data_IF_599642681144
#
_entry.id   IF_599642681144
#
_cell.length_a   1.000
_cell.length_b   1.000
_cell.length_c   1.000
_cell.angle_alpha   90.00
_cell.angle_beta   90.00
_cell.angle_gamma   90.00
#
_symmetry.space_group_name_H-M   'P 1'
#
loop_
_entity.id
_entity.type
_entity.pdbx_description
1 polymer ?
#
# COMPACT_ATOMS: atom_id res chain seq x y z
N UNK A 1 6.51 68.01 -20.10
CA UNK A 1 5.97 68.95 -19.27
C UNK A 1 6.34 68.55 -18.16
N UNK A 2 7.19 69.31 -17.01
CA UNK A 2 7.51 69.25 -15.91
C UNK A 2 7.21 68.49 -14.62
N UNK A 3 7.39 68.41 -13.61
CA UNK A 3 8.51 68.85 -12.97
C UNK A 3 8.56 68.20 -11.47
N UNK A 4 9.91 67.78 -10.98
CA UNK A 4 10.46 67.76 -9.72
C UNK A 4 9.65 67.73 -8.46
N UNK A 5 9.78 67.32 -7.48
CA UNK A 5 11.27 66.99 -6.57
C UNK A 5 10.85 66.40 -5.20
N UNK A 6 12.27 65.90 -5.18
CA UNK A 6 12.13 65.23 -3.72
C UNK A 6 11.68 64.92 -2.11
N UNK A 7 12.14 64.17 -1.43
CA UNK A 7 13.41 63.06 -0.95
C UNK A 7 13.00 62.42 0.31
N UNK A 8 13.75 61.00 0.10
CA UNK A 8 13.93 60.70 1.04
C UNK A 8 13.93 59.89 2.65
N UNK A 9 13.50 58.66 2.47
CA UNK A 9 13.94 57.93 3.92
C UNK A 9 13.23 58.28 5.58
N UNK A 10 12.46 57.41 6.01
CA UNK A 10 13.22 55.93 6.39
C UNK A 10 11.79 55.28 6.95
N UNK A 11 12.42 54.09 7.12
CA UNK A 11 11.69 52.85 7.68
C UNK A 11 11.11 52.68 9.35
N UNK A 12 9.94 52.48 9.20
CA UNK A 12 9.48 51.18 10.24
C UNK A 12 7.87 51.01 10.25
N UNK A 13 7.85 49.77 10.61
CA UNK A 13 6.46 49.63 10.88
C UNK A 13 5.33 49.80 11.98
N UNK A 14 4.20 49.90 11.88
CA UNK A 14 3.27 48.93 12.43
C UNK A 14 2.04 49.32 12.50
N UNK A 15 1.09 48.28 12.62
CA UNK A 15 -0.33 48.02 12.02
C UNK A 15 -1.34 49.18 12.86
N UNK A 16 -2.50 49.72 11.64
CA UNK A 16 -3.55 50.40 12.36
C UNK A 16 -4.39 49.54 12.31
N UNK A 17 -4.79 49.25 13.52
CA UNK A 17 -6.10 50.68 14.22
C UNK A 17 -7.55 49.67 14.12
N UNK A 18 -8.09 50.01 15.61
CA UNK A 18 -9.44 50.49 15.42
C UNK A 18 -9.44 50.54 17.03
N UNK A 19 -9.35 52.00 17.25
CA UNK A 19 -9.63 52.19 18.64
C UNK A 19 -10.22 53.61 18.70
N UNK A 20 -11.81 53.44 19.70
CA UNK A 20 -12.00 54.59 20.03
C UNK A 20 -13.12 54.19 21.13
N UNK A 21 -13.09 55.65 22.51
CA UNK A 21 -12.00 55.73 23.41
C UNK A 21 -12.44 55.27 24.71
N UNK A 22 -11.84 55.77 25.41
CA UNK A 22 -11.87 55.52 26.96
C UNK A 22 -11.96 57.05 27.24
N UNK A 23 -13.02 57.83 28.43
CA UNK A 23 -12.29 57.61 29.50
C UNK A 23 -13.23 57.47 31.02
N UNK A 24 -12.29 57.27 32.11
CA UNK A 24 -12.50 57.79 33.49
C UNK A 24 -13.60 56.76 34.45
N UNK A 25 -12.96 55.17 34.85
CA UNK A 25 -13.44 55.05 36.31
C UNK A 25 -13.15 53.86 36.70
N UNK A 26 -11.70 53.74 37.38
CA UNK A 26 -12.10 52.62 38.54
C UNK A 26 -12.86 52.61 39.27
N UNK A 27 -13.98 51.81 39.20
CA UNK A 27 -14.61 51.80 40.71
C UNK A 27 -13.57 50.93 41.33
N UNK A 28 -13.87 51.09 42.78
CA UNK A 28 -13.31 50.66 43.80
C UNK A 28 -13.80 49.09 44.29
N UNK A 29 -13.68 48.35 44.04
CA UNK A 29 -13.60 46.83 44.26
C UNK A 29 -13.10 46.01 45.54
N UNK A 30 -14.09 46.56 46.71
CA UNK A 30 -14.40 46.14 47.97
C UNK A 30 -12.52 45.15 48.06
N UNK A 31 -11.86 45.36 49.03
CA UNK A 31 -10.79 44.10 49.04
C UNK A 31 -11.47 43.12 50.53
N UNK A 32 -12.34 42.70 50.10
CA UNK A 32 -13.41 41.84 50.72
C UNK A 32 -11.87 40.81 51.63
N UNK A 33 -10.99 40.69 52.81
CA UNK A 33 -10.25 40.15 53.16
C UNK A 33 -10.69 38.80 53.41
N UNK A 34 -10.17 37.57 52.83
CA UNK A 34 -11.31 36.25 53.56
C UNK A 34 -10.71 36.06 54.93
N UNK A 35 -12.37 36.02 55.66
CA UNK A 35 -12.47 35.29 56.57
C UNK A 35 -12.18 33.84 56.71
N UNK A 36 -10.68 33.98 57.20
CA UNK A 36 -10.47 32.76 57.97
C UNK A 36 -11.21 31.65 59.14
N UNK A 37 -11.99 30.88 58.32
CA UNK A 37 -13.27 30.43 59.26
C UNK A 37 -12.81 28.44 59.25
N UNK A 38 -11.77 28.12 59.65
CA UNK A 38 -11.15 26.76 59.97
C UNK A 38 -10.64 26.39 61.55
N UNK A 39 -11.73 26.33 62.27
CA UNK A 39 -11.73 26.07 63.53
C UNK A 39 -11.62 24.60 63.72
N UNK A 40 -9.94 24.47 62.99
CA UNK A 40 -9.79 22.49 63.33
C UNK A 40 -9.26 22.34 64.94
N UNK A 41 -10.28 21.61 65.39
CA UNK A 41 -9.73 20.50 66.79
C UNK A 41 -8.21 20.06 66.15
N UNK A 42 -7.25 20.41 67.49
CA UNK A 42 -5.79 20.18 67.28
C UNK A 42 -5.50 18.73 67.64
N UNK A 43 -6.13 18.05 66.51
CA UNK A 43 -5.50 16.50 66.78
C UNK A 43 -3.99 16.69 67.18
N UNK A 44 -3.54 16.22 68.44
CA UNK A 44 -2.39 15.86 68.85
C UNK A 44 -2.42 14.52 68.45
N UNK A 45 -1.54 13.91 67.32
CA UNK A 45 -1.21 12.68 66.99
C UNK A 45 0.30 12.81 67.47
N UNK A 46 0.60 11.46 67.75
CA UNK A 46 2.29 11.35 68.25
C UNK A 46 2.74 11.24 67.04
N UNK A 47 3.85 11.95 67.03
CA UNK A 47 4.93 11.94 65.88
C UNK A 47 5.11 10.39 65.08
N UNK A 48 4.91 9.28 65.90
CA UNK A 48 5.17 7.83 65.49
C UNK A 48 3.71 7.74 64.50
N UNK A 49 2.98 8.31 64.95
CA UNK A 49 1.13 7.84 64.01
C UNK A 49 1.49 9.04 62.88
N UNK A 50 1.95 10.33 63.14
CA UNK A 50 2.29 11.22 61.60
C UNK A 50 3.18 10.62 60.39
N UNK A 51 3.81 9.51 61.10
CA UNK A 51 5.04 8.77 60.13
C UNK A 51 4.43 7.93 59.34
N UNK A 52 3.02 6.69 59.99
CA UNK A 52 2.67 6.16 59.38
C UNK A 52 1.74 6.95 58.56
N UNK A 53 1.04 7.70 58.91
CA UNK A 53 0.19 8.88 57.91
C UNK A 53 0.75 9.00 56.64
N UNK A 54 1.67 9.59 56.99
CA UNK A 54 2.32 10.23 56.05
C UNK A 54 2.79 8.84 54.82
N UNK A 55 2.97 7.77 55.03
CA UNK A 55 3.93 6.67 54.57
C UNK A 55 2.58 5.35 53.88
N UNK A 56 1.43 5.69 54.79
CA UNK A 56 0.04 5.28 53.99
C UNK A 56 0.08 6.45 52.86
N UNK A 57 -0.37 7.58 53.06
CA UNK A 57 -0.89 8.70 52.05
C UNK A 57 -0.07 8.41 51.08
N UNK A 58 1.67 8.14 50.95
CA UNK A 58 2.38 8.11 50.12
C UNK A 58 2.05 6.52 49.20
N UNK A 59 1.89 5.48 49.71
CA UNK A 59 1.80 4.40 48.88
C UNK A 59 0.25 4.73 48.29
N UNK A 60 -0.86 5.08 48.74
CA UNK A 60 -2.29 5.73 48.47
C UNK A 60 -2.03 6.49 47.14
N UNK A 61 -0.93 7.10 46.79
CA UNK A 61 -0.85 8.02 45.75
C UNK A 61 -0.47 7.74 44.59
N UNK A 62 0.88 6.94 44.83
CA UNK A 62 1.68 5.90 44.12
C UNK A 62 0.58 4.56 43.24
N UNK A 63 -0.26 4.03 44.21
CA UNK A 63 -0.92 3.34 43.64
C UNK A 63 -2.77 4.30 42.59
N UNK A 64 -2.72 5.17 42.95
CA UNK A 64 -3.12 5.96 42.37
C UNK A 64 -3.05 6.61 40.89
N UNK A 65 -1.65 6.76 40.81
CA UNK A 65 -0.92 7.36 39.85
C UNK A 65 -0.61 5.93 38.44
N UNK A 66 -0.14 4.88 39.45
CA UNK A 66 0.06 3.36 38.73
C UNK A 66 -1.10 3.35 37.86
N UNK A 67 -2.59 3.42 38.47
CA UNK A 67 -3.38 3.18 37.97
C UNK A 67 -3.91 4.31 36.99
N UNK A 68 -4.14 5.25 37.41
CA UNK A 68 -3.79 6.41 35.84
C UNK A 68 -3.11 5.79 34.69
N UNK A 69 -2.01 6.09 34.99
CA UNK A 69 -0.91 5.39 34.15
C UNK A 69 -1.31 4.44 32.91
N UNK A 70 -1.56 3.06 33.58
CA UNK A 70 -2.16 1.57 33.61
C UNK A 70 -3.48 1.98 32.45
N UNK A 71 -4.37 2.79 32.88
CA UNK A 71 -5.18 3.29 32.08
C UNK A 71 -5.13 4.01 30.26
N UNK A 72 -4.16 4.74 30.98
CA UNK A 72 -3.70 5.83 29.58
C UNK A 72 -2.94 4.71 28.55
N UNK A 73 -1.84 4.03 29.01
CA UNK A 73 -1.76 3.13 28.38
C UNK A 73 -2.30 2.17 27.70
N UNK A 74 -3.37 1.40 28.17
CA UNK A 74 -4.30 0.63 27.66
C UNK A 74 -5.15 1.44 26.61
N UNK A 75 -5.54 2.56 27.19
CA UNK A 75 -6.12 3.75 25.92
C UNK A 75 -5.27 3.47 24.28
N UNK A 76 -4.15 4.54 25.03
CA UNK A 76 -2.92 4.65 24.13
C UNK A 76 -3.18 3.17 23.02
N UNK A 77 -3.07 2.07 23.68
CA UNK A 77 -2.29 0.44 22.59
C UNK A 77 -3.75 0.67 21.47
N UNK A 78 -5.18 1.03 22.61
CA UNK A 78 -6.32 0.52 21.24
C UNK A 78 -5.99 1.98 20.18
N UNK A 79 -5.68 3.11 20.75
CA UNK A 79 -5.47 3.96 19.70
C UNK A 79 -4.30 3.69 18.51
N UNK A 80 -3.56 2.99 19.26
CA UNK A 80 -2.34 2.29 18.23
C UNK A 80 -3.18 1.45 16.76
N UNK A 81 -3.54 0.12 17.73
CA UNK A 81 -4.36 -0.81 16.78
C UNK A 81 -5.31 -0.05 15.79
N UNK A 82 -6.02 0.66 16.36
CA UNK A 82 -6.84 1.34 15.49
C UNK A 82 -6.39 1.92 14.22
N UNK A 83 -5.10 2.63 14.66
CA UNK A 83 -4.47 3.66 13.38
C UNK A 83 -3.74 2.78 12.55
N UNK A 84 -3.22 1.15 13.02
CA UNK A 84 -2.95 0.38 12.03
C UNK A 84 -3.77 0.04 11.52
N UNK A 85 -5.08 -0.55 11.38
CA UNK A 85 -6.05 -0.81 10.92
C UNK A 85 -6.55 -0.06 9.46
N UNK A 86 -6.44 1.32 9.98
CA UNK A 86 -6.34 2.68 8.95
C UNK A 86 -5.62 2.51 7.78
N UNK A 87 -3.76 2.37 8.29
CA UNK A 87 -2.82 2.71 7.32
C UNK A 87 -3.10 1.39 6.63
N UNK A 88 -3.46 -0.06 7.01
CA UNK A 88 -3.61 -1.20 6.24
C UNK A 88 -4.53 -1.05 4.96
N UNK A 89 -6.04 -0.41 5.60
CA UNK A 89 -6.96 -0.30 4.72
C UNK A 89 -6.50 0.97 3.51
N UNK A 90 -5.97 1.81 3.65
CA UNK A 90 -5.32 2.87 3.24
C UNK A 90 -4.05 2.53 1.73
N UNK A 91 -3.41 1.20 2.58
CA UNK A 91 -2.36 0.83 1.52
C UNK A 91 -2.35 -0.69 1.18
N UNK A 92 -3.99 -1.47 1.21
CA UNK A 92 -4.21 -2.46 0.61
C UNK A 92 -3.53 -2.62 -0.90
N UNK A 93 -2.87 -3.31 -1.61
CA UNK A 93 -2.49 -3.60 -2.52
C UNK A 93 -3.36 -4.81 -3.04
N UNK A 94 -4.26 -4.43 -4.60
CA UNK A 94 -5.28 -5.05 -4.81
C UNK A 94 -5.12 -5.64 -6.69
N UNK A 95 -4.15 -6.82 -6.44
CA UNK A 95 -3.63 -7.44 -7.64
C UNK A 95 -4.70 -8.07 -8.69
N UNK A 96 -4.69 -7.63 -10.06
CA UNK A 96 -5.62 -8.58 -10.84
C UNK A 96 -4.92 -8.82 -12.03
N UNK A 97 -5.66 -10.30 -12.67
CA UNK A 97 -4.91 -10.38 -13.60
C UNK A 97 -5.29 -9.98 -14.30
N UNK A 98 -4.76 -9.62 -16.01
CA UNK A 98 -5.50 -8.83 -17.21
C UNK A 98 -5.11 -9.18 -18.73
N UNK A 99 -6.09 -9.77 -19.29
CA UNK A 99 -6.02 -9.95 -20.64
C UNK A 99 -6.61 -9.50 -21.48
N UNK A 100 -5.95 -9.20 -22.07
CA UNK A 100 -6.40 -8.23 -23.61
C UNK A 100 -5.92 -9.02 -24.98
N UNK A 101 -6.75 -8.78 -25.91
CA UNK A 101 -6.35 -9.05 -27.35
C UNK A 101 -6.05 -8.38 -28.10
N UNK A 102 -6.49 -7.13 -28.37
CA UNK A 102 -6.61 -5.45 -28.84
C UNK A 102 -6.05 -4.86 -28.18
N UNK A 103 -5.23 -3.89 -28.85
CA UNK A 103 -4.40 -2.87 -28.55
C UNK A 103 -5.66 -1.55 -29.21
N UNK A 104 -6.57 -0.78 -28.37
CA UNK A 104 -7.13 0.21 -28.60
C UNK A 104 -6.49 1.69 -29.19
N UNK A 105 -5.24 2.11 -28.90
CA UNK A 105 -4.24 3.11 -29.47
C UNK A 105 -3.74 2.84 -30.85
N UNK A 106 -3.04 1.43 -30.57
CA UNK A 106 -2.80 1.22 -31.95
C UNK A 106 -3.58 0.51 -33.04
N UNK A 107 -4.98 0.99 -32.74
CA UNK A 107 -5.67 0.17 -33.65
C UNK A 107 -6.27 -1.61 -33.93
N UNK A 108 -4.60 -2.20 -33.29
CA UNK A 108 -4.27 -3.45 -34.01
C UNK A 108 -4.44 -4.91 -32.53
N UNK A 109 -4.58 -6.10 -33.34
CA UNK A 109 -5.01 -7.07 -32.74
C UNK A 109 -3.44 -7.19 -32.36
N UNK A 110 -3.12 -6.78 -30.40
CA UNK A 110 -2.29 -7.21 -29.57
C UNK A 110 -2.12 -8.59 -28.71
N UNK A 111 -2.00 -9.44 -28.48
CA UNK A 111 -2.06 -9.56 -27.01
C UNK A 111 -1.27 -8.82 -26.07
N UNK A 112 -2.15 -9.13 -24.73
CA UNK A 112 -1.34 -8.29 -23.50
C UNK A 112 -1.88 -8.90 -22.24
N UNK A 113 -0.33 -9.53 -21.67
CA UNK A 113 -1.40 -10.19 -20.60
C UNK A 113 -0.25 -9.75 -19.12
N UNK A 114 -0.99 -9.23 -18.07
CA UNK A 114 -0.75 -8.30 -17.64
C UNK A 114 -1.43 -8.49 -16.04
N UNK A 115 -0.49 -7.95 -14.58
CA UNK A 115 -0.59 -7.83 -13.72
C UNK A 115 -1.23 -6.25 -13.46
N UNK A 116 -2.21 -5.80 -13.58
CA UNK A 116 -2.85 -4.41 -12.48
C UNK A 116 -2.55 -4.25 -11.08
N UNK A 117 -2.41 -3.03 -10.16
CA UNK A 117 -2.61 -3.10 -8.82
C UNK A 117 -3.40 -2.01 -8.86
N UNK A 118 -5.27 -2.81 -8.87
CA UNK A 118 -5.72 -1.58 -8.51
C UNK A 118 -6.55 -0.96 -7.04
N UNK A 119 -5.58 -1.36 -6.12
CA UNK A 119 -5.86 -1.18 -4.82
C UNK A 119 -4.74 -0.26 -4.62
N UNK A 120 -4.76 0.11 -3.20
CA UNK A 120 -3.88 1.70 -2.94
C UNK A 120 -2.64 0.98 -1.84
N UNK A 121 -1.76 1.28 -2.77
CA UNK A 121 -0.06 1.81 -2.12
C UNK A 121 0.43 0.44 -3.40
N UNK A 122 1.89 0.03 -2.97
CA UNK A 122 2.56 -0.83 -3.83
C UNK A 122 2.47 -2.43 -3.23
N UNK A 123 2.44 -3.01 -4.16
CA UNK A 123 2.64 -4.57 -4.27
C UNK A 123 4.19 -4.85 -4.34
N UNK A 124 4.93 -5.64 -4.07
CA UNK A 124 6.05 -6.92 -3.68
C UNK A 124 5.59 -7.84 -4.45
N UNK A 125 5.45 -8.26 -5.29
CA UNK A 125 5.29 -9.80 -6.08
C UNK A 125 6.91 -10.43 -5.54
N UNK A 126 6.17 -11.15 -4.72
CA UNK A 126 7.16 -12.34 -4.90
C UNK A 126 7.10 -13.06 -5.68
N UNK A 127 6.60 -14.13 -5.94
CA UNK A 127 6.47 -15.24 -7.32
C UNK A 127 4.61 -14.82 -7.89
N UNK A 128 4.95 -15.29 -9.53
CA UNK A 128 3.63 -15.93 -10.05
C UNK A 128 3.90 -16.87 -10.61
N UNK A 129 2.80 -17.41 -10.56
CA UNK A 129 2.86 -19.29 -10.90
C UNK A 129 1.51 -19.54 -11.73
N UNK A 130 1.53 -20.07 -12.85
CA UNK A 130 0.68 -20.00 -14.01
C UNK A 130 0.41 -21.69 -14.09
N UNK A 131 -0.99 -21.96 -13.88
CA UNK A 131 -1.59 -23.75 -14.44
C UNK A 131 -2.76 -23.94 -15.30
N UNK A 132 -2.12 -24.87 -15.94
CA UNK A 132 -2.97 -25.20 -17.36
C UNK A 132 -2.90 -26.33 -17.19
N UNK A 133 -4.07 -27.27 -16.91
CA UNK A 133 -3.97 -28.78 -17.53
C UNK A 133 -4.31 -29.16 -16.58
N UNK A 134 -4.53 -29.07 -15.61
CA UNK A 134 -3.66 -29.63 -13.93
C UNK A 134 -1.74 -29.61 -13.97
N UNK A 135 -1.33 -29.21 -14.75
CA UNK A 135 0.32 -28.36 -15.28
C UNK A 135 0.90 -27.34 -14.49
N UNK A 136 1.39 -27.62 -13.63
CA UNK A 136 1.96 -25.77 -12.93
C UNK A 136 3.34 -25.14 -14.04
N UNK A 137 3.40 -24.29 -13.92
CA UNK A 137 4.26 -23.60 -14.91
C UNK A 137 4.82 -22.30 -13.64
N UNK A 138 6.06 -22.07 -13.41
CA UNK A 138 6.85 -20.96 -13.28
C UNK A 138 6.99 -19.68 -14.07
N UNK A 139 7.23 -19.88 -15.35
CA UNK A 139 7.17 -18.62 -16.46
C UNK A 139 6.17 -18.85 -17.37
N UNK A 140 5.70 -17.65 -17.63
CA UNK A 140 4.95 -17.82 -18.70
C UNK A 140 5.45 -18.05 -20.48
N UNK A 141 6.22 -17.75 -20.14
CA UNK A 141 7.52 -18.97 -21.74
C UNK A 141 7.05 -20.31 -21.54
N UNK A 142 7.75 -21.11 -20.06
CA UNK A 142 7.43 -22.32 -20.00
C UNK A 142 5.88 -22.55 -20.64
N UNK A 143 4.99 -21.72 -19.97
CA UNK A 143 3.66 -22.07 -20.28
C UNK A 143 3.16 -22.05 -21.50
N UNK A 144 3.68 -21.23 -22.47
CA UNK A 144 3.22 -21.00 -23.59
C UNK A 144 4.48 -21.71 -24.85
N UNK A 145 5.37 -22.08 -24.30
CA UNK A 145 6.32 -23.53 -24.83
C UNK A 145 5.56 -24.67 -25.25
N UNK A 146 4.80 -25.16 -23.42
CA UNK A 146 4.49 -26.23 -22.97
C UNK A 146 2.62 -26.37 -24.13
N UNK A 147 2.06 -25.19 -24.29
CA UNK A 147 1.22 -25.43 -25.31
C UNK A 147 1.36 -25.06 -26.60
N UNK A 148 2.24 -24.60 -27.30
CA UNK A 148 2.05 -23.92 -28.34
C UNK A 148 3.82 -23.45 -29.62
N UNK A 149 4.96 -23.96 -28.41
CA UNK A 149 6.22 -24.11 -28.92
C UNK A 149 6.42 -22.92 -29.03
N UNK A 150 5.99 -21.67 -28.27
CA UNK A 150 7.00 -20.49 -28.48
C UNK A 150 8.14 -20.19 -28.68
N UNK A 151 9.15 -20.96 -27.87
CA UNK A 151 10.65 -20.89 -28.03
C UNK A 151 10.92 -21.57 -29.83
N UNK A 152 10.48 -22.57 -30.08
CA UNK A 152 10.58 -23.07 -31.47
C UNK A 152 10.58 -21.69 -32.47
N UNK A 153 9.45 -20.96 -32.41
CA UNK A 153 9.35 -19.72 -33.21
C UNK A 153 9.61 -18.55 -32.96
N UNK A 154 10.74 -18.39 -31.82
CA UNK A 154 11.81 -17.61 -31.27
C UNK A 154 12.67 -17.64 -32.10
N UNK A 155 13.21 -19.27 -32.24
CA UNK A 155 14.47 -19.47 -32.82
C UNK A 155 14.35 -19.58 -34.68
N UNK A 156 13.32 -19.81 -34.85
CA UNK A 156 13.00 -19.48 -36.28
C UNK A 156 13.11 -18.05 -36.96
N UNK A 157 12.50 -16.73 -36.12
CA UNK A 157 12.82 -16.30 -36.39
C UNK A 157 14.21 -15.51 -36.09
N UNK A 158 15.37 -15.99 -34.61
CA UNK A 158 16.82 -15.33 -34.79
C UNK A 158 17.17 -15.97 -35.98
N UNK A 159 17.04 -17.15 -36.48
CA UNK A 159 17.65 -17.53 -37.80
C UNK A 159 17.51 -16.91 -38.95
N UNK A 160 16.49 -16.34 -39.35
CA UNK A 160 15.65 -15.46 -40.26
C UNK A 160 16.51 -13.94 -39.99
N UNK A 161 16.51 -13.48 -39.52
CA UNK A 161 17.11 -12.48 -38.47
C UNK A 161 18.94 -12.30 -38.87
N UNK A 162 19.68 -13.64 -39.28
CA UNK A 162 21.08 -13.54 -39.22
C UNK A 162 21.04 -14.05 -40.62
N UNK A 163 19.91 -14.47 -41.62
CA UNK A 163 20.31 -14.48 -42.85
C UNK A 163 19.94 -13.18 -43.66
N UNK A 164 19.40 -11.94 -43.25
CA UNK A 164 18.75 -10.79 -44.06
C UNK A 164 19.21 -9.71 -43.04
N UNK A 165 20.23 -9.18 -42.59
CA UNK A 165 20.48 -7.97 -41.48
C UNK A 165 19.56 -6.91 -42.22
N UNK A 166 19.31 -6.33 -43.41
CA UNK A 166 18.58 -5.36 -44.02
C UNK A 166 16.87 -5.07 -43.37
N UNK A 167 16.20 -6.52 -43.22
CA UNK A 167 14.74 -6.38 -42.74
C UNK A 167 14.56 -6.22 -41.15
N UNK A 168 14.17 -5.98 -41.34
CA UNK A 168 13.22 -5.87 -39.69
C UNK A 168 12.59 -7.05 -39.73
N UNK A 169 12.66 -8.37 -38.94
CA UNK A 169 12.30 -9.21 -39.11
C UNK A 169 11.47 -9.36 -37.67
N UNK A 170 11.16 -8.31 -36.74
CA UNK A 170 10.54 -8.68 -35.29
C UNK A 170 8.96 -7.66 -36.14
N UNK A 171 9.50 -6.47 -36.66
CA UNK A 171 8.35 -5.61 -37.34
C UNK A 171 7.37 -6.72 -38.18
N UNK A 172 8.06 -7.68 -38.85
CA UNK A 172 7.63 -7.70 -40.42
C UNK A 172 7.00 -9.42 -39.69
N UNK A 173 7.28 -10.12 -39.17
CA UNK A 173 7.02 -11.37 -38.55
C UNK A 173 5.92 -11.40 -36.88
N UNK A 174 6.06 -10.48 -36.32
CA UNK A 174 5.88 -9.62 -34.31
C UNK A 174 6.04 -10.54 -34.11
N UNK A 175 6.97 -9.56 -32.89
CA UNK A 175 7.75 -9.91 -31.57
C UNK A 175 6.81 -10.35 -30.97
N UNK A 176 7.41 -11.12 -29.89
CA UNK A 176 6.51 -11.11 -28.25
C UNK A 176 7.68 -10.54 -27.36
N UNK A 177 7.25 -10.11 -26.73
CA UNK A 177 8.48 -9.40 -25.10
C UNK A 177 7.69 -10.30 -23.65
N UNK A 178 8.46 -10.27 -22.99
CA UNK A 178 8.53 -10.96 -21.77
C UNK A 178 9.04 -10.23 -20.40
N UNK A 179 8.03 -10.21 -19.51
CA UNK A 179 8.73 -9.62 -18.46
C UNK A 179 9.22 -10.33 -17.37
N UNK A 180 9.60 -10.41 -16.42
CA UNK A 180 9.83 -11.16 -15.13
C UNK A 180 9.55 -10.06 -14.16
N UNK A 181 8.45 -10.72 -13.17
CA UNK A 181 7.67 -10.67 -12.43
C UNK A 181 7.97 -11.03 -10.82
N UNK A 182 8.70 -11.86 -10.62
CA UNK A 182 9.32 -12.45 -9.24
C UNK A 182 10.26 -10.92 -9.05
N UNK A 183 9.64 -10.61 -7.47
CA UNK A 183 10.90 -9.48 -6.69
C UNK A 183 10.69 -8.20 -7.23
N UNK A 184 9.42 -7.88 -8.47
CA UNK A 184 9.13 -6.77 -9.01
C UNK A 184 8.21 -5.94 -7.81
N UNK A 185 8.82 -4.65 -7.47
CA UNK A 185 7.65 -3.81 -6.95
C UNK A 185 6.86 -3.10 -7.85
N UNK A 186 5.45 -3.30 -7.85
CA UNK A 186 4.50 -2.04 -8.55
C UNK A 186 3.40 -1.34 -7.78
N UNK A 187 3.50 -0.55 -8.46
CA UNK A 187 2.84 0.89 -8.05
C UNK A 187 1.86 0.71 -7.49
N UNK A 188 0.76 1.76 -7.34
CA UNK A 188 -0.71 2.03 -7.29
C UNK A 188 -1.03 2.18 -8.71
N UNK A 189 -2.15 1.72 -9.06
CA UNK A 189 -2.29 1.89 -10.42
C UNK A 189 -1.62 1.52 -11.69
N UNK A 190 -0.30 1.03 -11.32
CA UNK A 190 0.63 0.55 -12.40
C UNK A 190 0.08 -1.00 -12.91
N UNK A 191 0.46 -1.08 -13.97
CA UNK A 191 0.57 -2.61 -14.85
C UNK A 191 1.79 -3.03 -15.07
N UNK A 192 2.26 -4.29 -14.89
CA UNK A 192 3.49 -5.08 -15.05
C UNK A 192 2.75 -5.94 -16.44
N UNK A 193 3.10 -5.40 -17.83
CA UNK A 193 3.23 -6.81 -18.51
C UNK A 193 3.83 -7.64 -18.72
N UNK A 194 3.38 -8.90 -18.23
CA UNK A 194 4.16 -9.97 -18.49
C UNK A 194 4.17 -10.84 -19.64
N UNK A 195 3.18 -10.82 -20.65
CA UNK A 195 3.66 -10.91 -22.21
C UNK A 195 3.01 -9.90 -23.02
N UNK A 196 3.54 -9.76 -23.93
CA UNK A 196 2.85 -8.89 -25.02
C UNK A 196 2.92 -9.72 -26.59
N UNK A 197 2.26 -9.33 -27.64
CA UNK A 197 2.37 -10.42 -28.80
C UNK A 197 1.53 -9.62 -29.76
N UNK A 198 1.99 -9.40 -30.95
CA UNK A 198 1.57 -8.30 -31.93
C UNK A 198 1.06 -9.50 -33.49
N UNK A 199 -0.08 -9.14 -33.85
CA UNK A 199 -0.63 -10.51 -34.62
C UNK A 199 -0.45 -9.96 -35.81
N UNK A 200 0.38 -10.21 -36.74
CA UNK A 200 1.27 -10.18 -38.31
C UNK A 200 0.53 -11.80 -38.89
N UNK A 201 0.94 -11.29 -40.65
CA UNK A 201 0.57 -12.13 -41.17
C UNK A 201 1.47 -14.05 -40.98
N UNK A 202 2.54 -13.75 -40.31
CA UNK A 202 3.40 -14.61 -40.33
C UNK A 202 2.98 -15.88 -38.93
N UNK A 203 2.07 -15.22 -37.98
CA UNK A 203 2.12 -15.66 -36.76
C UNK A 203 0.42 -16.01 -36.32
N UNK A 204 -0.64 -15.78 -37.11
CA UNK A 204 -1.60 -15.76 -36.97
C UNK A 204 -2.27 -17.03 -36.46
N UNK A 205 -1.97 -18.44 -36.91
CA UNK A 205 -1.91 -19.52 -36.11
C UNK A 205 -1.27 -19.80 -34.82
N UNK A 206 0.12 -19.28 -34.21
CA UNK A 206 0.47 -18.72 -33.19
C UNK A 206 -0.09 -18.13 -32.07
N UNK A 207 -0.43 -17.20 -32.89
CA UNK A 207 -1.13 -15.63 -32.02
C UNK A 207 -2.79 -16.41 -31.34
N UNK A 208 -3.60 -16.91 -32.54
CA UNK A 208 -5.00 -17.65 -31.83
C UNK A 208 -4.61 -18.70 -31.18
N UNK A 209 -3.83 -19.58 -31.27
CA UNK A 209 -3.64 -20.35 -30.27
C UNK A 209 -3.47 -19.88 -28.86
N UNK A 210 -2.67 -18.72 -28.93
CA UNK A 210 -2.22 -18.18 -27.36
C UNK A 210 -3.16 -17.64 -26.80
N UNK A 211 -4.23 -17.01 -27.91
CA UNK A 211 -5.36 -16.15 -27.49
C UNK A 211 -6.50 -17.36 -26.93
N UNK A 212 -6.94 -18.12 -27.41
CA UNK A 212 -7.58 -19.71 -26.94
C UNK A 212 -7.32 -20.03 -25.30
N UNK A 213 -5.81 -20.51 -25.45
CA UNK A 213 -5.40 -21.19 -24.64
C UNK A 213 -5.24 -19.93 -23.17
N UNK A 214 -5.09 -18.45 -23.33
CA UNK A 214 -5.03 -17.79 -22.26
C UNK A 214 -6.27 -17.34 -21.47
N UNK A 215 -7.76 -17.37 -21.96
CA UNK A 215 -8.72 -17.64 -21.13
C UNK A 215 -8.96 -19.06 -20.73
N UNK A 216 -8.19 -20.04 -20.50
CA UNK A 216 -8.41 -21.09 -20.01
C UNK A 216 -7.13 -20.98 -18.28
N UNK A 217 -6.17 -20.24 -19.16
CA UNK A 217 -4.98 -20.39 -17.59
C UNK A 217 -5.60 -19.87 -16.09
N UNK A 218 -5.37 -20.74 -15.09
CA UNK A 218 -5.15 -20.16 -13.73
C UNK A 218 -4.03 -19.34 -13.76
N UNK A 219 -4.42 -17.96 -13.02
CA UNK A 219 -2.75 -17.51 -12.25
C UNK A 219 -3.19 -17.37 -11.05
N UNK A 220 -1.76 -17.79 -10.33
CA UNK A 220 -1.69 -17.44 -8.89
C UNK A 220 -0.54 -16.82 -8.38
N UNK A 221 -0.94 -15.43 -8.01
CA UNK A 221 0.67 -14.29 -7.49
C UNK A 221 0.32 -14.19 -6.19
N UNK A 222 1.72 -14.08 -5.93
CA UNK A 222 1.62 -13.94 -4.12
C UNK A 222 2.99 -12.52 -3.87
N UNK A 223 2.26 -11.99 -3.06
CA UNK A 223 2.71 -10.44 -3.44
C UNK A 223 2.58 -9.86 -1.53
N UNK A 224 3.24 -9.25 -1.14
CA UNK A 224 3.22 -8.38 -0.11
C UNK A 224 3.12 -6.71 -0.15
N UNK A 225 2.25 -6.36 0.65
CA UNK A 225 2.22 -4.73 1.05
C UNK A 225 3.62 -4.52 1.85
N UNK A 226 3.84 -2.75 1.81
CA UNK A 226 5.23 -2.40 1.99
C UNK A 226 5.29 -2.63 3.79
N UNK A 227 4.00 -3.25 4.60
CA UNK A 227 3.81 -3.17 5.56
C UNK A 227 3.98 -5.10 5.95
N UNK A 228 4.61 -5.38 5.11
CA UNK A 228 4.98 -6.93 5.50
C UNK A 228 3.69 -8.01 5.13
N UNK A 229 2.66 -7.50 5.20
CA UNK A 229 1.13 -8.54 5.13
C UNK A 229 1.38 -9.10 3.66
N UNK A 230 1.03 -10.41 3.39
CA UNK A 230 1.31 -11.17 2.07
C UNK A 230 -0.27 -11.65 1.67
N UNK A 231 -0.54 -11.65 0.67
CA UNK A 231 -1.32 -11.76 0.40
C UNK A 231 -1.15 -12.87 -1.23
N UNK A 232 -2.35 -14.07 -1.40
CA UNK A 232 -2.22 -14.27 -2.43
C UNK A 232 -3.63 -14.09 -3.55
N UNK A 233 -3.31 -13.64 -4.26
CA UNK A 233 -4.55 -13.06 -5.64
C UNK A 233 -5.00 -14.18 -6.70
N UNK A 234 -5.67 -14.74 -7.15
CA UNK A 234 -6.24 -15.55 -8.18
C UNK A 234 -6.50 -14.86 -8.97
N UNK A 235 -6.86 -15.43 -11.18
CA UNK A 235 -6.82 -15.13 -11.81
C UNK A 235 -8.65 -14.35 -11.69
N UNK A 236 -9.18 -14.89 -11.32
CA UNK A 236 -10.92 -13.61 -10.61
C UNK A 236 -10.45 -12.86 -9.57
N UNK A 237 -9.39 -12.27 -9.26
CA UNK A 237 -8.96 -11.13 -8.48
C UNK A 237 -9.40 -11.89 -7.15
N UNK A 238 -9.85 -13.02 -6.97
CA UNK A 238 -9.95 -13.37 -5.33
C UNK A 238 -8.57 -13.17 -4.67
N UNK A 239 -8.58 -12.53 -3.30
CA UNK A 239 -7.58 -12.02 -2.56
C UNK A 239 -7.41 -12.39 -1.34
N UNK A 240 -6.59 -14.03 -1.00
CA UNK A 240 -6.34 -14.64 0.49
C UNK A 240 -4.93 -14.02 1.10
N UNK A 241 -5.29 -13.74 2.52
CA UNK A 241 -4.31 -13.68 3.62
C UNK A 241 -3.32 -14.51 3.60
N UNK A 242 -2.14 -14.32 3.83
CA UNK A 242 -0.93 -15.69 3.96
C UNK A 242 0.08 -15.40 4.66
N UNK A 243 0.77 -15.99 5.71
CA UNK A 243 1.94 -15.92 6.67
C UNK A 243 2.89 -15.32 5.97
N UNK A 244 3.42 -15.69 4.73
CA UNK A 244 4.37 -15.14 4.15
C UNK A 244 4.17 -15.55 2.34
N UNK A 245 4.72 -15.81 1.69
CA UNK A 245 5.12 -16.12 0.27
C UNK A 245 6.30 -16.76 0.36
N UNK A 246 7.03 -17.53 1.55
CA UNK A 246 7.71 -18.47 1.74
C UNK A 246 7.27 -20.02 1.12
N UNK A 247 6.14 -19.79 1.82
CA UNK A 247 5.34 -21.43 1.71
C UNK A 247 5.94 -22.41 -0.27
N UNK A 248 6.78 -21.44 -1.01
CA UNK A 248 6.66 -22.47 -1.86
C UNK A 248 5.74 -22.03 -2.95
N UNK A 249 5.55 -21.90 -4.69
CA UNK A 249 4.47 -21.43 -5.33
C UNK A 249 3.83 -23.14 -5.27
N UNK A 250 2.05 -22.58 -5.32
CA UNK A 250 1.42 -23.68 -4.91
C UNK A 250 1.31 -25.01 -5.57
N UNK A 251 1.66 -25.67 -4.92
CA UNK A 251 1.84 -27.21 -5.28
C UNK A 251 0.31 -27.65 -5.04
N UNK A 252 0.01 -28.52 -6.32
CA UNK A 252 -1.52 -28.95 -7.12
C UNK A 252 -2.17 -29.04 -5.23
N UNK A 253 -1.49 -29.66 -4.69
CA UNK A 253 -2.20 -30.30 -3.25
C UNK A 253 -2.73 -29.51 -2.04
N UNK A 254 -2.35 -28.14 -2.13
CA UNK A 254 -2.78 -26.57 -0.91
C UNK A 254 -3.78 -26.36 -1.37
N UNK A 255 -4.73 -26.69 -2.49
CA UNK A 255 -6.23 -26.24 -2.73
C UNK A 255 -6.75 -26.48 -1.86
N UNK A 256 -7.09 -27.83 -1.59
CA UNK A 256 -8.10 -28.77 -1.19
C UNK A 256 -8.38 -28.16 0.53
N UNK A 257 -7.36 -27.24 1.60
CA UNK A 257 -7.52 -27.37 2.71
C UNK A 257 -8.10 -25.65 2.80
N UNK A 258 -8.17 -24.89 2.03
CA UNK A 258 -8.90 -23.26 1.95
C UNK A 258 -10.41 -23.40 1.76
N UNK A 259 -11.30 -24.70 1.07
CA UNK A 259 -12.53 -24.71 1.38
C UNK A 259 -13.15 -25.09 2.48
N UNK A 260 -12.93 -25.64 3.68
CA UNK A 260 -13.40 -26.37 4.60
C UNK A 260 -13.24 -25.84 5.61
N UNK A 261 -13.67 -24.15 5.79
CA UNK A 261 -13.80 -23.51 7.24
C UNK A 261 -14.70 -22.85 7.14
N UNK A 262 -16.15 -22.94 6.43
CA UNK A 262 -17.15 -22.53 7.04
C UNK A 262 -18.20 -23.18 7.11
N UNK A 263 -18.58 -23.59 8.35
CA UNK A 263 -19.79 -24.41 9.15
C UNK A 263 -19.77 -23.64 9.99
#
# INVERSE_FOLDING_TARGET
MTQQETASVTQNDDQNVTILPDPDQPDEMHHDTPKRFFQGKQLRLSRSKMNTVLALCAMLISAASFYATYMQAKAAQEQVAAAERQLEAETWPWLQFNYSNFDLESERPRITIGILNSGTGPALIKWVQYQYRGQTYDSIIALFDACCNISAYRDALDSAQQDDSDVNVLAKFGWYITSRAEHSLLADGASLPLFTMQKSNFNNRLWDKIDSMSEQVEVYTCYCSLLEQCYISTVNSHVSPVSDCTAGKLTLAQRDNSSTTEH
#
